data_IF_446132504233
#
_entry.id   IF_446132504233
#
_cell.length_a   1.000
_cell.length_b   1.000
_cell.length_c   1.000
_cell.angle_alpha   90.00
_cell.angle_beta   90.00
_cell.angle_gamma   90.00
#
_symmetry.space_group_name_H-M   'P 1'
#
loop_
_entity.id
_entity.type
_entity.pdbx_description
1 polymer ?
#
# COMPACT_ATOMS: atom_id res chain seq x y z
N UNK A 1 -10.18 32.14 -3.85
CA UNK A 1 -8.32 32.11 -4.71
C UNK A 1 -8.94 30.46 -4.93
N UNK A 2 -8.70 29.61 -6.09
CA UNK A 2 -8.72 28.71 -6.62
C UNK A 2 -7.42 27.93 -5.90
N UNK A 3 -7.81 26.24 -4.86
CA UNK A 3 -6.82 26.07 -4.50
C UNK A 3 -5.91 24.90 -5.45
N UNK A 4 -5.23 24.90 -5.66
CA UNK A 4 -4.13 23.94 -6.19
C UNK A 4 -3.21 23.91 -6.16
N UNK A 5 -2.43 22.70 -6.31
CA UNK A 5 -1.25 21.91 -6.11
C UNK A 5 -0.48 23.07 -6.00
N UNK A 6 0.87 23.04 -5.21
CA UNK A 6 1.67 24.21 -5.17
C UNK A 6 2.81 23.43 -5.11
N UNK A 7 3.18 22.39 -4.60
CA UNK A 7 4.34 21.53 -4.06
C UNK A 7 3.96 19.71 -4.28
N UNK A 8 4.92 19.26 -5.25
CA UNK A 8 5.14 17.91 -5.08
C UNK A 8 6.44 17.42 -4.59
N UNK A 9 6.84 16.60 -3.37
CA UNK A 9 7.87 16.34 -2.75
C UNK A 9 8.03 14.58 -2.30
N UNK A 10 9.30 14.40 -3.02
CA UNK A 10 9.41 12.89 -2.44
C UNK A 10 10.71 12.27 -2.12
N UNK A 11 10.32 11.54 -0.60
CA UNK A 11 11.20 10.50 0.19
C UNK A 11 11.51 9.30 -0.12
N UNK A 12 12.47 8.83 0.35
CA UNK A 12 12.78 7.09 0.91
C UNK A 12 12.07 7.36 2.04
N UNK A 13 11.64 5.62 2.41
CA UNK A 13 11.55 5.95 3.87
C UNK A 13 11.69 4.22 3.79
N UNK A 14 11.68 3.43 5.00
CA UNK A 14 11.84 2.07 5.55
C UNK A 14 10.60 1.54 5.96
N UNK A 15 10.19 0.80 5.24
CA UNK A 15 9.25 -0.47 5.62
C UNK A 15 9.34 -1.12 6.75
N UNK A 16 8.19 -1.80 6.98
CA UNK A 16 8.22 -2.85 8.06
C UNK A 16 9.49 -4.04 7.98
N UNK A 17 9.31 -4.35 7.05
CA UNK A 17 10.96 -5.38 6.44
C UNK A 17 12.08 -4.58 6.48
N UNK A 18 12.27 -3.60 6.70
CA UNK A 18 13.47 -3.09 6.59
C UNK A 18 14.44 -2.87 5.03
N UNK A 19 13.34 -2.92 4.32
CA UNK A 19 13.30 -2.17 2.88
C UNK A 19 13.12 -0.85 2.16
N UNK A 20 13.65 -0.10 1.96
CA UNK A 20 13.06 1.29 1.19
C UNK A 20 12.29 1.21 0.61
N UNK A 21 11.04 2.20 0.74
CA UNK A 21 10.39 2.30 0.18
C UNK A 21 9.48 4.11 -0.11
N UNK A 22 8.66 4.72 -1.18
CA UNK A 22 8.30 5.82 -1.39
C UNK A 22 7.47 6.51 -0.76
N UNK A 23 7.36 7.70 -0.17
CA UNK A 23 6.56 8.31 0.27
C UNK A 23 6.56 9.96 -0.34
N UNK A 24 5.05 10.30 -0.84
CA UNK A 24 5.55 11.35 -1.83
C UNK A 24 4.57 12.39 -0.61
N UNK A 25 4.71 13.58 0.01
CA UNK A 25 4.33 15.00 0.59
C UNK A 25 3.50 15.64 -0.86
N UNK A 26 2.29 16.72 -0.73
CA UNK A 26 1.53 17.06 -1.95
C UNK A 26 1.24 17.68 -0.76
N UNK A 27 2.18 19.68 -1.21
CA UNK A 27 1.05 20.49 -0.83
C UNK A 27 0.18 21.75 -1.16
N UNK A 28 -0.78 22.05 -0.94
CA UNK A 28 -1.71 23.11 -1.54
C UNK A 28 -1.55 24.53 -1.34
N UNK A 29 -2.15 25.48 -2.02
CA UNK A 29 -2.02 26.95 -2.11
C UNK A 29 -2.85 26.84 -0.93
N UNK A 30 -3.55 26.23 -0.32
CA UNK A 30 -4.18 26.88 0.98
C UNK A 30 -4.10 26.84 2.20
N UNK A 31 -2.26 25.96 2.18
CA UNK A 31 -2.07 25.82 3.15
C UNK A 31 -1.78 24.06 3.46
N UNK A 32 -2.86 23.53 3.29
CA UNK A 32 -2.82 21.90 3.09
C UNK A 32 -1.61 21.34 2.75
N UNK A 33 -1.35 20.40 3.81
CA UNK A 33 -0.90 19.06 2.93
C UNK A 33 -0.71 17.66 3.44
N UNK A 34 -0.45 16.80 2.74
CA UNK A 34 -0.91 15.16 3.36
C UNK A 34 0.40 14.56 2.40
N UNK A 35 0.69 13.44 2.71
CA UNK A 35 1.41 12.69 2.70
C UNK A 35 1.05 11.09 2.71
N UNK A 36 1.60 10.30 1.88
CA UNK A 36 1.48 9.15 1.24
C UNK A 36 2.77 7.99 0.88
N UNK A 37 2.70 6.94 1.75
CA UNK A 37 3.47 6.34 1.33
C UNK A 37 2.63 5.25 0.74
N UNK A 38 3.77 4.19 0.08
CA UNK A 38 3.22 3.39 -0.63
C UNK A 38 4.04 1.90 -0.66
N UNK A 39 3.38 0.89 -0.05
CA UNK A 39 3.86 -0.18 0.66
C UNK A 39 4.37 -0.87 -0.41
N UNK A 40 5.21 -2.14 -0.21
CA UNK A 40 5.63 -2.92 -1.25
C UNK A 40 5.22 -4.78 -1.16
N UNK A 41 4.90 -4.64 -2.39
CA UNK A 41 4.69 -6.38 -2.10
C UNK A 41 5.48 -7.38 -1.81
N UNK A 42 5.08 -8.63 -1.15
CA UNK A 42 6.37 -9.46 -0.44
C UNK A 42 6.43 -10.23 -1.93
N UNK A 43 5.52 -10.51 -3.28
CA UNK A 43 5.50 -11.04 -4.41
C UNK A 43 4.96 -9.90 -5.59
N UNK A 44 5.85 -10.49 -6.56
CA UNK A 44 5.27 -9.37 -7.66
C UNK A 44 4.86 -10.94 -8.84
N UNK A 45 3.79 -10.24 -9.72
CA UNK A 45 2.82 -10.99 -10.95
C UNK A 45 3.45 -10.00 -12.14
N UNK A 46 3.54 -10.73 -13.11
CA UNK A 46 4.22 -10.83 -14.86
C UNK A 46 3.27 -9.55 -15.29
N UNK A 47 2.25 -8.87 -14.84
CA UNK A 47 1.04 -8.07 -15.24
C UNK A 47 1.41 -6.93 -14.34
N UNK A 48 1.65 -7.04 -13.69
CA UNK A 48 1.77 -6.07 -12.33
C UNK A 48 2.56 -4.96 -13.03
N UNK A 49 2.50 -3.72 -12.51
CA UNK A 49 2.94 -2.19 -12.80
C UNK A 49 4.63 -2.17 -11.63
N UNK A 50 5.27 -1.47 -12.64
CA UNK A 50 6.74 -2.04 -12.44
C UNK A 50 6.82 -1.11 -11.06
N UNK A 51 7.34 -1.50 -9.70
CA UNK A 51 8.07 -1.28 -8.65
C UNK A 51 9.16 -0.75 -8.88
N UNK A 52 10.04 0.74 -9.41
CA UNK A 52 11.00 1.08 -9.91
C UNK A 52 11.97 1.20 -8.54
N UNK A 53 13.00 0.51 -9.08
CA UNK A 53 14.11 0.02 -8.14
C UNK A 53 15.40 0.61 -8.81
N UNK A 54 16.54 0.92 -7.86
CA UNK A 54 17.83 1.79 -8.14
C UNK A 54 18.49 0.76 -8.75
N UNK A 55 18.61 -0.97 -8.05
CA UNK A 55 19.72 -1.67 -8.59
C UNK A 55 21.13 -1.13 -7.77
N UNK A 56 22.03 -1.75 -8.25
CA UNK A 56 23.41 -1.58 -7.44
C UNK A 56 23.69 -2.06 -6.35
N UNK A 57 24.27 -1.77 -5.24
CA UNK A 57 24.74 -2.39 -4.19
C UNK A 57 23.81 -1.55 -2.78
N UNK A 58 23.47 -0.38 -2.92
CA UNK A 58 22.88 -0.06 -1.96
C UNK A 58 21.29 -0.90 -1.71
N UNK A 59 21.43 -0.88 -0.38
CA UNK A 59 20.10 -1.65 -0.04
C UNK A 59 20.02 -3.04 -0.85
N UNK A 60 20.79 -3.53 -1.30
CA UNK A 60 20.98 -5.05 -2.22
C UNK A 60 20.44 -4.52 -3.30
N UNK A 61 20.11 -3.39 -4.10
CA UNK A 61 19.65 -3.37 -5.09
C UNK A 61 17.89 -2.69 -4.86
N UNK A 62 17.41 -2.46 -4.39
CA UNK A 62 16.14 -2.30 -3.71
C UNK A 62 16.02 -0.33 -3.35
N UNK A 63 16.73 -0.33 -3.55
CA UNK A 63 16.92 1.49 -3.25
C UNK A 63 15.92 2.28 -3.81
N UNK A 64 15.53 3.48 -3.80
CA UNK A 64 14.22 3.92 -4.47
C UNK A 64 14.42 5.60 -4.71
N UNK A 65 15.72 5.93 -4.58
CA UNK A 65 16.25 7.27 -4.92
C UNK A 65 15.92 7.50 -6.48
N UNK A 66 15.76 7.06 -7.74
CA UNK A 66 15.42 6.83 -9.06
C UNK A 66 13.86 7.58 -9.31
N UNK A 67 13.18 6.99 -8.55
CA UNK A 67 11.32 7.06 -7.91
C UNK A 67 11.65 8.14 -7.41
N UNK A 68 12.20 8.67 -6.42
CA UNK A 68 12.08 10.04 -5.26
C UNK A 68 12.61 10.89 -6.23
N UNK A 69 13.58 10.91 -7.26
CA UNK A 69 13.94 12.08 -7.99
C UNK A 69 13.29 12.38 -8.94
N UNK A 70 12.55 10.93 -9.82
CA UNK A 70 10.77 11.37 -10.84
C UNK A 70 9.95 12.06 -10.19
N UNK A 71 9.52 11.84 -8.66
CA UNK A 71 8.57 12.74 -7.89
C UNK A 71 9.19 14.17 -8.38
N UNK A 72 9.98 14.47 -7.49
CA UNK A 72 10.52 16.13 -7.05
C UNK A 72 10.57 16.35 -8.71
N UNK A 73 11.42 15.98 -9.98
CA UNK A 73 11.98 16.29 -10.86
C UNK A 73 11.06 16.26 -12.49
N UNK A 74 10.01 15.39 -12.13
CA UNK A 74 9.71 14.94 -13.49
C UNK A 74 8.51 15.61 -12.86
N UNK A 75 7.51 14.85 -11.55
CA UNK A 75 6.07 14.73 -11.66
C UNK A 75 5.54 16.37 -10.92
N UNK A 76 6.65 16.76 -10.27
CA UNK A 76 6.29 17.78 -9.49
C UNK A 76 6.35 19.12 -10.48
N UNK A 77 6.91 19.53 -11.21
CA UNK A 77 7.06 20.48 -12.17
C UNK A 77 5.25 20.36 -12.82
N UNK A 78 4.93 19.78 -13.37
CA UNK A 78 4.12 18.93 -14.16
C UNK A 78 2.28 19.04 -13.38
N UNK A 79 2.29 18.98 -12.02
CA UNK A 79 1.34 18.40 -11.34
C UNK A 79 1.20 20.30 -10.89
N UNK A 80 2.10 20.63 -10.61
CA UNK A 80 1.67 22.18 -10.04
C UNK A 80 1.06 23.38 -10.79
N UNK A 81 -0.20 23.66 -9.62
CA UNK A 81 -0.86 24.67 -10.84
C UNK A 81 -2.42 23.85 -11.30
N UNK A 82 -2.23 22.63 -10.66
CA UNK A 82 -3.54 21.21 -11.34
C UNK A 82 -4.87 21.66 -10.01
N UNK A 83 -5.60 21.41 -10.28
CA UNK A 83 -6.66 20.91 -9.04
C UNK A 83 -6.63 19.77 -8.33
N UNK A 84 -5.96 19.98 -6.95
CA UNK A 84 -5.88 18.67 -6.43
C UNK A 84 -7.46 17.88 -6.11
N UNK A 85 -8.98 18.51 -6.85
CA UNK A 85 -9.96 18.11 -6.73
C UNK A 85 -10.77 16.99 -8.02
N UNK A 86 -9.99 17.46 -9.40
CA UNK A 86 -9.71 16.52 -10.05
C UNK A 86 -8.89 15.08 -10.47
N UNK A 87 -9.04 14.58 -9.58
CA UNK A 87 -8.16 12.89 -9.14
C UNK A 87 -8.04 12.38 -10.71
N UNK A 88 -9.01 12.32 -11.79
CA UNK A 88 -8.81 11.63 -13.02
C UNK A 88 -8.29 12.47 -14.02
N UNK A 89 -7.71 13.96 -13.77
CA UNK A 89 -7.04 14.83 -14.57
C UNK A 89 -5.63 14.41 -14.00
N UNK A 90 -5.32 14.28 -12.27
CA UNK A 90 -4.10 14.11 -11.82
C UNK A 90 -3.37 12.84 -12.58
N UNK A 91 -4.45 11.57 -12.46
CA UNK A 91 -4.09 10.36 -12.75
C UNK A 91 -3.93 10.12 -14.26
N UNK A 92 -4.51 10.73 -14.90
CA UNK A 92 -4.18 10.55 -16.25
C UNK A 92 -2.62 11.44 -16.59
N UNK A 93 -2.53 12.68 -15.99
CA UNK A 93 -1.25 13.09 -16.31
C UNK A 93 0.00 12.85 -15.91
N UNK A 94 -0.36 11.95 -14.77
CA UNK A 94 0.90 11.01 -13.97
C UNK A 94 0.90 9.50 -15.07
N UNK A 95 0.05 9.20 -15.83
CA UNK A 95 -0.59 8.13 -16.98
C UNK A 95 0.39 8.78 -18.10
N UNK A 96 0.67 9.42 -18.62
CA UNK A 96 1.10 10.09 -19.85
C UNK A 96 2.36 10.95 -19.60
N UNK A 97 2.91 11.38 -18.30
CA UNK A 97 4.34 11.38 -18.04
C UNK A 97 5.13 10.04 -18.06
N UNK A 98 4.67 9.12 -17.59
CA UNK A 98 5.84 7.82 -17.69
C UNK A 98 5.31 7.08 -18.65
N UNK A 99 4.39 7.46 -19.74
CA UNK A 99 4.51 6.83 -21.09
C UNK A 99 4.37 5.45 -21.37
N UNK A 100 4.21 4.99 -20.63
CA UNK A 100 4.26 3.33 -20.53
C UNK A 100 3.00 2.68 -20.23
N UNK A 101 3.31 0.73 -20.82
CA UNK A 101 1.96 0.40 -20.03
C UNK A 101 2.12 -0.10 -18.83
N UNK A 102 3.23 -0.60 -18.28
CA UNK A 102 3.41 -1.13 -17.17
C UNK A 102 4.21 -0.18 -15.63
N UNK A 103 3.93 1.36 -16.38
CA UNK A 103 4.70 2.12 -15.40
C UNK A 103 6.09 1.98 -15.27
N UNK A 104 6.71 1.89 -15.77
CA UNK A 104 8.63 1.97 -15.77
C UNK A 104 9.12 2.34 -16.10
N UNK A 105 9.06 4.03 -16.36
CA UNK A 105 9.14 4.93 -16.58
C UNK A 105 10.12 5.87 -15.02
N UNK A 106 8.74 5.95 -14.68
CA UNK A 106 8.40 6.97 -13.51
C UNK A 106 8.63 6.00 -11.93
N UNK A 107 8.06 4.65 -12.34
CA UNK A 107 7.91 3.74 -11.62
C UNK A 107 6.38 4.08 -11.10
N UNK A 108 5.77 2.69 -10.47
CA UNK A 108 4.45 2.59 -9.99
C UNK A 108 4.50 3.40 -8.60
N UNK A 109 5.75 3.01 -7.90
CA UNK A 109 5.43 3.32 -6.18
C UNK A 109 5.63 4.97 -6.46
N UNK A 110 6.45 5.71 -7.49
CA UNK A 110 6.36 6.74 -7.18
C UNK A 110 4.81 7.61 -8.36
N UNK A 111 4.21 7.03 -8.67
CA UNK A 111 3.13 7.57 -9.51
C UNK A 111 1.71 7.09 -8.62
N UNK A 112 1.72 6.18 -7.79
CA UNK A 112 0.89 5.95 -6.50
C UNK A 112 1.17 6.79 -5.38
N UNK A 113 2.71 6.77 -5.15
CA UNK A 113 2.65 7.47 -3.57
C UNK A 113 1.92 9.47 -4.05
N UNK A 114 2.40 9.77 -5.39
CA UNK A 114 1.49 11.26 -5.86
C UNK A 114 0.01 10.82 -5.69
N UNK A 115 -0.59 9.97 -6.57
CA UNK A 115 -1.51 10.01 -6.55
C UNK A 115 -2.36 10.08 -5.32
N UNK A 116 -1.77 8.92 -4.44
CA UNK A 116 -2.55 8.55 -2.69
C UNK A 116 -2.44 9.95 -2.52
N UNK A 117 -1.64 10.74 -2.34
CA UNK A 117 -1.18 11.92 -1.49
C UNK A 117 -1.93 13.20 -1.95
N UNK A 118 -2.61 13.49 -3.19
CA UNK A 118 -3.10 14.53 -3.88
C UNK A 118 -4.75 14.07 -2.83
N UNK A 119 -5.24 13.06 -3.15
CA UNK A 119 -6.56 12.45 -2.69
C UNK A 119 -6.51 12.75 -1.43
N UNK A 120 -5.54 12.32 -0.48
CA UNK A 120 -5.61 12.65 1.00
C UNK A 120 -5.54 14.36 1.27
N UNK A 121 -4.88 15.27 0.64
CA UNK A 121 -4.96 16.41 0.52
C UNK A 121 -6.13 17.26 0.16
N UNK A 122 -6.24 16.65 -0.86
CA UNK A 122 -8.08 16.92 -1.56
C UNK A 122 -8.83 17.14 -0.48
N UNK A 123 -8.81 15.74 0.50
CA UNK A 123 -9.82 15.52 1.41
C UNK A 123 -9.63 16.38 3.01
N UNK A 124 -8.03 16.53 3.14
CA UNK A 124 -7.99 17.52 3.75
C UNK A 124 -8.53 18.70 3.92
N UNK A 125 -8.08 19.21 2.93
CA UNK A 125 -8.71 20.78 2.47
C UNK A 125 -10.18 21.07 2.23
N UNK A 126 -10.66 20.18 1.91
CA UNK A 126 -11.78 19.70 2.18
C UNK A 126 -12.94 19.61 3.97
N UNK A 127 -12.01 19.42 4.15
CA UNK A 127 -12.16 18.98 6.41
C UNK A 127 -13.12 17.51 5.99
N UNK A 128 -12.76 16.85 4.63
CA UNK A 128 -13.73 15.50 4.98
C UNK A 128 -12.51 14.23 5.48
N UNK A 129 -13.42 13.08 5.79
CA UNK A 129 -11.89 12.25 6.14
C UNK A 129 -12.05 11.33 4.91
N UNK A 130 -11.07 10.80 4.38
CA UNK A 130 -10.48 10.30 2.69
C UNK A 130 -11.56 9.21 2.66
N UNK A 131 -12.05 8.42 3.40
CA UNK A 131 -13.27 7.32 3.19
C UNK A 131 -14.58 7.72 2.56
N UNK A 132 -14.53 9.63 3.24
CA UNK A 132 -16.09 9.94 2.64
C UNK A 132 -15.43 10.80 1.38
N UNK A 133 -14.48 11.31 1.39
CA UNK A 133 -14.02 11.65 0.43
C UNK A 133 -13.85 11.09 -1.19
N UNK A 134 -13.70 9.58 -1.07
CA UNK A 134 -13.71 8.38 -1.90
C UNK A 134 -15.24 8.01 -2.47
N UNK A 135 -15.66 7.71 -0.87
CA UNK A 135 -16.82 6.90 -1.41
C UNK A 135 -18.20 7.55 -1.10
N UNK A 136 -18.13 8.99 -1.40
CA UNK A 136 -19.56 9.75 -1.28
C UNK A 136 -20.23 9.67 -0.06
N UNK A 137 -21.58 10.25 0.08
CA UNK A 137 -22.26 10.23 1.03
C UNK A 137 -23.16 9.03 1.04
N UNK A 138 -22.75 7.88 0.60
CA UNK A 138 -22.68 6.02 1.17
C UNK A 138 -21.96 5.57 1.55
N UNK A 139 -20.77 5.82 2.02
CA UNK A 139 -19.64 5.38 2.74
C UNK A 139 -20.14 5.52 4.42
N UNK A 140 -20.58 4.43 4.31
CA UNK A 140 -21.63 4.15 5.80
C UNK A 140 -21.14 2.94 6.32
N UNK A 141 -20.35 1.91 5.83
CA UNK A 141 -20.33 0.76 6.00
C UNK A 141 -18.70 0.31 5.99
N UNK A 142 -18.18 -0.46 6.81
CA UNK A 142 -17.08 -0.98 6.89
C UNK A 142 -17.16 -2.19 6.32
N UNK A 143 -15.99 -3.01 5.49
CA UNK A 143 -16.03 -3.78 4.99
C UNK A 143 -15.68 -5.23 5.93
N UNK A 144 -15.74 -6.38 5.71
CA UNK A 144 -15.99 -7.55 6.60
C UNK A 144 -14.04 -7.08 6.56
N UNK A 145 -13.90 -7.61 7.69
CA UNK A 145 -12.39 -7.75 8.11
C UNK A 145 -11.62 -9.13 7.52
N UNK A 146 -11.10 -9.47 6.57
CA UNK A 146 -10.14 -10.48 5.61
C UNK A 146 -8.92 -10.88 6.65
N UNK A 147 -8.27 -12.05 7.32
CA UNK A 147 -7.44 -12.24 7.60
C UNK A 147 -6.80 -13.07 7.68
N UNK A 148 -5.36 -13.10 6.94
CA UNK A 148 -4.66 -14.07 6.62
C UNK A 148 -4.24 -15.06 7.47
N UNK A 149 -4.09 -16.46 8.29
CA UNK A 149 -3.78 -17.05 9.06
C UNK A 149 -2.86 -17.90 9.12
N UNK A 150 -2.47 -18.24 8.06
CA UNK A 150 -1.66 -19.94 7.63
C UNK A 150 -1.22 -19.47 6.26
N UNK A 151 0.52 -19.08 6.30
CA UNK A 151 1.11 -19.45 4.80
C UNK A 151 1.75 -20.64 4.17
N UNK A 152 1.76 -20.05 3.44
CA UNK A 152 2.89 -21.47 2.36
C UNK A 152 3.66 -20.94 0.83
N UNK A 153 3.71 -21.37 -0.28
CA UNK A 153 4.14 -21.50 -1.29
C UNK A 153 4.98 -20.12 -1.37
N UNK A 154 5.48 -19.59 -1.90
CA UNK A 154 6.05 -18.02 -2.03
C UNK A 154 6.39 -17.35 -1.01
N UNK A 155 5.32 -17.25 -0.21
CA UNK A 155 5.33 -16.44 1.01
C UNK A 155 6.00 -17.10 2.69
N UNK A 156 6.44 -18.69 2.34
CA UNK A 156 7.05 -19.07 3.64
C UNK A 156 7.87 -20.05 3.30
N UNK A 157 8.98 -20.36 4.07
CA UNK A 157 9.54 -21.28 3.61
C UNK A 157 9.16 -22.75 4.15
N UNK A 158 8.52 -23.32 4.07
CA UNK A 158 7.64 -24.81 4.55
C UNK A 158 7.02 -25.29 3.05
N UNK A 159 6.72 -26.39 3.53
CA UNK A 159 6.23 -27.27 2.39
C UNK A 159 4.64 -27.41 1.65
N UNK A 160 3.95 -25.89 2.15
CA UNK A 160 2.91 -25.88 1.97
C UNK A 160 2.71 -24.71 0.56
N UNK A 161 1.96 -25.57 -0.68
CA UNK A 161 2.39 -25.28 -1.57
C UNK A 161 1.21 -24.13 -1.81
N UNK A 162 -0.62 -24.05 -1.60
CA UNK A 162 -1.15 -22.87 -1.05
C UNK A 162 -0.42 -21.48 -0.51
N UNK A 163 -0.62 -20.32 -0.74
CA UNK A 163 0.32 -19.41 -0.73
C UNK A 163 -0.31 -18.33 0.62
N UNK A 164 -1.25 -18.24 0.54
CA UNK A 164 -2.50 -18.16 1.87
C UNK A 164 -3.84 -18.96 2.21
N UNK A 165 -4.04 -18.61 3.60
CA UNK A 165 -5.10 -19.23 4.13
C UNK A 165 -5.85 -18.11 5.00
N UNK A 166 -6.91 -17.87 4.68
CA UNK A 166 -7.98 -16.47 4.77
C UNK A 166 -9.04 -17.01 6.20
N UNK A 167 -8.97 -16.27 6.97
CA UNK A 167 -10.91 -16.05 7.81
C UNK A 167 -11.33 -14.86 7.34
N UNK A 168 -12.72 -14.89 7.22
CA UNK A 168 -13.80 -13.40 7.25
C UNK A 168 -14.59 -14.04 8.13
N UNK A 169 -15.19 -13.21 9.20
CA UNK A 169 -15.96 -13.53 10.00
C UNK A 169 -17.37 -12.50 9.56
N UNK A 170 -17.99 -13.27 8.65
CA UNK A 170 -19.01 -13.06 7.98
C UNK A 170 -20.31 -12.92 8.83
N UNK A 171 -20.86 -13.48 9.88
CA UNK A 171 -21.45 -13.51 10.40
C UNK A 171 -21.53 -12.28 11.79
N UNK A 172 -20.53 -11.56 11.70
CA UNK A 172 -20.41 -10.65 13.10
C UNK A 172 -21.23 -9.54 12.87
N UNK A 173 -21.59 -9.60 13.78
CA UNK A 173 -22.63 -7.58 13.81
C UNK A 173 -22.01 -6.71 13.65
N UNK A 174 -20.62 -6.10 13.96
CA UNK A 174 -19.80 -5.31 14.10
C UNK A 174 -18.47 -5.58 13.32
N UNK A 175 -17.95 -4.88 12.79
CA UNK A 175 -16.39 -4.54 12.71
C UNK A 175 -15.54 -5.05 14.12
N UNK A 176 -15.67 -4.55 14.98
CA UNK A 176 -15.12 -5.10 16.29
C UNK A 176 -15.42 -6.78 16.79
N UNK A 177 -16.69 -6.85 16.71
CA UNK A 177 -16.80 -8.52 16.86
C UNK A 177 -16.33 -9.46 15.80
N UNK A 178 -16.24 -9.09 14.88
CA UNK A 178 -15.59 -9.79 13.10
C UNK A 178 -14.13 -9.68 13.75
N UNK A 179 -13.39 -8.48 14.14
CA UNK A 179 -11.42 -8.36 14.44
C UNK A 179 -11.28 -9.02 16.15
N UNK A 180 -12.69 -9.13 16.71
CA UNK A 180 -12.52 -9.91 18.21
C UNK A 180 -12.37 -11.75 17.91
N UNK A 181 -13.28 -11.91 16.75
CA UNK A 181 -13.65 -13.38 16.40
C UNK A 181 -12.16 -13.76 15.77
N UNK A 182 -11.66 -12.96 14.44
CA UNK A 182 -10.44 -13.13 13.86
C UNK A 182 -9.37 -13.41 14.61
N UNK A 183 -9.40 -12.61 15.74
CA UNK A 183 -8.08 -12.79 16.41
C UNK A 183 -7.96 -14.46 17.74
N UNK A 184 -9.40 -14.40 18.09
CA UNK A 184 -9.67 -15.70 19.21
C UNK A 184 -9.19 -16.70 18.16
N UNK A 185 -9.60 -17.07 16.53
CA UNK A 185 -9.03 -17.84 15.65
C UNK A 185 -7.51 -18.08 15.44
N UNK A 186 -7.32 -16.66 15.44
CA UNK A 186 -5.61 -16.81 15.13
C UNK A 186 -4.57 -17.76 16.44
N UNK A 187 -5.49 -17.03 17.45
CA UNK A 187 -4.56 -17.20 18.80
C UNK A 187 -5.08 -18.98 19.23
N UNK A 188 -6.46 -19.47 18.60
CA UNK A 188 -6.53 -20.82 18.70
C UNK A 188 -5.46 -21.69 18.06
N UNK A 189 -5.60 -21.33 16.21
CA UNK A 189 -4.37 -21.85 15.90
C UNK A 189 -3.32 -22.05 16.60
N UNK A 190 -2.65 -20.96 16.76
CA UNK A 190 -1.29 -20.99 17.36
C UNK A 190 -0.80 -22.16 18.36
N UNK A 191 -2.48 -22.39 19.55
CA UNK A 191 -2.17 -23.21 20.46
C UNK A 191 -2.49 -24.40 19.69
N UNK A 192 -3.03 -24.84 18.51
CA UNK A 192 -3.10 -25.93 18.29
C UNK A 192 -1.73 -26.58 17.51
N UNK A 193 -1.42 -25.53 16.86
CA UNK A 193 0.06 -25.82 16.21
C UNK A 193 1.35 -26.17 17.30
N UNK A 194 1.60 -25.67 18.49
CA UNK A 194 2.24 -25.77 19.51
C UNK A 194 2.05 -26.53 20.00
N UNK A 195 1.10 -27.15 20.09
CA UNK A 195 0.49 -28.82 21.12
C UNK A 195 0.87 -29.86 20.07
N UNK A 196 0.50 -29.53 18.77
CA UNK A 196 1.40 -30.42 17.61
C UNK A 196 3.10 -31.01 17.89
N UNK A 197 4.09 -29.65 18.52
CA UNK A 197 4.90 -29.62 18.46
C UNK A 197 5.52 -29.04 17.16
N UNK A 198 4.24 -28.02 16.02
CA UNK A 198 4.90 -27.20 14.96
C UNK A 198 5.03 -25.87 15.38
N UNK A 199 5.55 -25.16 13.91
CA UNK A 199 6.26 -23.84 14.31
C UNK A 199 4.94 -22.73 14.63
N UNK A 200 5.31 -22.06 15.39
CA UNK A 200 4.17 -20.77 15.21
C UNK A 200 5.04 -19.56 15.01
N UNK A 201 5.89 -19.92 14.14
CA UNK A 201 7.27 -18.60 13.33
C UNK A 201 5.88 -18.15 12.13
N UNK A 202 5.60 -16.88 12.53
CA UNK A 202 4.95 -16.51 11.02
C UNK A 202 5.74 -16.33 10.17
N UNK A 203 5.18 -15.74 8.63
CA UNK A 203 5.27 -15.67 7.07
C UNK A 203 5.76 -14.01 6.96
N UNK A 204 6.06 -13.78 5.56
CA UNK A 204 5.59 -12.29 6.07
C UNK A 204 4.79 -11.52 6.33
N UNK A 205 3.32 -12.15 5.49
CA UNK A 205 1.84 -11.86 6.03
C UNK A 205 1.20 -12.20 7.07
N UNK A 206 2.10 -11.94 8.27
CA UNK A 206 1.56 -12.72 9.98
C UNK A 206 1.06 -13.69 9.48
N UNK A 207 0.63 -14.69 8.66
CA UNK A 207 0.03 -16.26 8.82
C UNK A 207 1.11 -17.06 9.46
N UNK A 208 0.71 -17.97 10.16
CA UNK A 208 1.56 -19.18 10.93
C UNK A 208 2.22 -19.71 9.30
N UNK A 209 3.63 -20.05 9.77
CA UNK A 209 4.29 -20.90 8.35
C UNK A 209 4.71 -22.04 9.11
N UNK A 210 3.69 -23.45 9.94
CA UNK A 210 4.04 -24.63 9.85
C UNK A 210 4.61 -25.58 8.73
N UNK A 211 5.26 -26.33 9.10
CA UNK A 211 5.29 -27.50 7.60
C UNK A 211 4.21 -28.57 8.21
N UNK A 212 3.29 -28.68 7.22
CA UNK A 212 2.22 -29.50 7.06
C UNK A 212 2.19 -31.36 6.90
N UNK A 213 2.30 -32.67 7.51
CA UNK A 213 1.86 -33.40 6.84
C UNK A 213 0.72 -33.45 6.49
N UNK A 214 1.19 -33.62 4.62
CA UNK A 214 -0.03 -33.83 3.59
C UNK A 214 -1.65 -33.55 4.23
#
# INVERSE_FOLDING_TARGET
MKITINSVVGREIIDSRGNPTVEATVGLTDGTFANAAVPSGASTGAYEAVELRDGGDRFNGKGVKKAVTNISKIISPELCGMSPFDQCAVDNKLSELDGSKNKKNLGANAILAVSVAVAKAAAKSLRLPLYRYLGGIYSVKLPVPMMNILNGGAHAANNIDIQEFMIMPVGANTFSDGLQQCCEIYHSLGKILSQKGMATSVGDEGGFAPNLET
#
